data_IF_088961251185
#
_entry.id   IF_088961251185
#
_cell.length_a   1.000
_cell.length_b   1.000
_cell.length_c   1.000
_cell.angle_alpha   90.00
_cell.angle_beta   90.00
_cell.angle_gamma   90.00
#
_symmetry.space_group_name_H-M   'P 1'
#
loop_
_entity.id
_entity.type
_entity.pdbx_description
1 polymer ?
#
# COMPACT_ATOMS: atom_id res chain seq x y z
N UNK A 1 -14.90 18.26 -7.82
CA UNK A 1 -15.14 17.52 -6.65
C UNK A 1 -13.76 16.71 -6.43
N UNK A 2 -13.25 16.76 -5.54
CA UNK A 2 -11.37 16.62 -5.45
C UNK A 2 -11.97 14.66 -5.34
N UNK A 3 -10.82 14.19 -6.11
CA UNK A 3 -10.35 12.81 -5.53
C UNK A 3 -9.25 12.53 -4.68
N UNK A 4 -9.50 10.96 -4.77
CA UNK A 4 -8.47 10.13 -4.01
C UNK A 4 -7.81 9.05 -4.87
N UNK A 5 -7.05 9.64 -5.39
CA UNK A 5 -6.32 8.08 -5.85
C UNK A 5 -5.29 7.02 -5.27
N UNK A 6 -5.86 5.82 -5.21
CA UNK A 6 -5.08 4.74 -4.59
C UNK A 6 -3.95 4.48 -5.32
N UNK A 7 -2.59 4.38 -5.31
CA UNK A 7 -1.84 3.26 -5.75
C UNK A 7 -1.03 2.36 -5.11
N UNK A 8 -0.95 0.80 -5.25
CA UNK A 8 -0.46 0.29 -4.48
C UNK A 8 -0.74 -1.29 -4.72
N UNK A 9 -0.14 -1.99 -4.20
CA UNK A 9 -0.37 -3.81 -4.27
C UNK A 9 -2.06 -4.21 -3.75
N UNK A 10 -1.67 -5.60 -3.70
CA UNK A 10 -2.94 -6.30 -3.31
C UNK A 10 -3.09 -6.09 -1.71
N UNK A 11 -2.64 -5.34 -0.99
CA UNK A 11 -3.05 -4.95 0.27
C UNK A 11 -4.14 -3.95 0.28
N UNK A 12 -4.10 -3.08 -0.77
CA UNK A 12 -5.02 -2.10 -0.94
C UNK A 12 -6.05 -2.47 -2.26
N UNK A 13 -5.55 -3.16 -3.18
CA UNK A 13 -6.54 -3.00 -4.66
C UNK A 13 -7.86 -3.65 -4.42
N UNK A 14 -8.97 -2.71 -4.89
CA UNK A 14 -10.23 -2.99 -4.75
C UNK A 14 -10.68 -4.68 -5.73
N UNK A 15 -10.88 -5.40 -4.60
CA UNK A 15 -10.77 -7.01 -5.27
C UNK A 15 -12.46 -7.04 -5.85
N UNK A 16 -12.81 -7.92 -7.11
CA UNK A 16 -13.87 -8.43 -7.24
C UNK A 16 -14.67 -9.61 -6.94
N UNK A 17 -15.45 -9.66 -6.80
CA UNK A 17 -16.74 -11.38 -6.47
C UNK A 17 -15.64 -12.64 -7.04
N UNK A 18 -14.69 -12.77 -8.07
CA UNK A 18 -14.38 -14.07 -8.49
C UNK A 18 -13.14 -14.29 -7.55
N UNK A 19 -12.38 -12.71 -6.95
CA UNK A 19 -11.34 -12.82 -6.06
C UNK A 19 -11.77 -13.07 -4.64
N UNK A 20 -13.28 -13.25 -4.21
CA UNK A 20 -13.88 -13.53 -2.58
C UNK A 20 -12.69 -14.45 -2.67
N UNK A 21 -12.54 -14.41 -0.82
CA UNK A 21 -12.71 -13.31 -0.18
C UNK A 21 -11.71 -12.62 0.13
N UNK A 22 -11.07 -12.10 -0.66
CA UNK A 22 -9.35 -11.54 -0.69
C UNK A 22 -10.71 -9.86 -0.81
N UNK A 23 -9.46 -9.13 0.34
CA UNK A 23 -10.44 -7.74 0.33
C UNK A 23 -9.28 -6.99 0.58
N UNK A 24 -9.15 -5.67 -0.35
CA UNK A 24 -8.00 -4.86 -0.10
C UNK A 24 -8.64 -3.78 0.78
N UNK A 25 -7.71 -2.94 2.10
CA UNK A 25 -8.73 -1.76 2.62
C UNK A 25 -8.54 -0.97 1.88
N UNK A 26 -8.47 -0.66 0.18
CA UNK A 26 -8.64 0.68 -0.67
C UNK A 26 -10.26 0.54 -0.69
N UNK A 27 -11.02 -1.25 -0.45
CA UNK A 27 -12.25 -1.35 -0.77
C UNK A 27 -13.10 -0.69 0.24
N UNK A 28 -12.82 -0.18 1.26
CA UNK A 28 -13.66 0.12 2.31
C UNK A 28 -13.29 1.54 2.77
N UNK A 29 -12.38 2.57 1.93
CA UNK A 29 -11.73 3.67 2.03
C UNK A 29 -12.78 4.34 2.46
N UNK A 30 -13.91 4.41 1.46
CA UNK A 30 -15.21 5.32 1.17
C UNK A 30 -16.15 5.58 2.57
N UNK A 31 -15.68 4.38 3.38
CA UNK A 31 -16.95 4.45 4.85
C UNK A 31 -15.92 5.60 5.49
N UNK A 32 -14.84 6.02 4.99
CA UNK A 32 -13.68 7.09 6.37
C UNK A 32 -13.68 8.40 5.48
N UNK A 33 -14.37 8.57 4.55
CA UNK A 33 -14.35 10.11 3.74
C UNK A 33 -15.40 10.36 3.72
N UNK A 34 -14.79 12.03 3.76
CA UNK A 34 -16.41 12.67 3.61
C UNK A 34 -17.18 12.72 2.84
N UNK A 35 -18.49 13.12 2.10
CA UNK A 35 -19.51 12.96 0.89
C UNK A 35 -18.97 13.14 -0.39
N UNK A 36 -17.95 14.24 -0.05
CA UNK A 36 -17.57 15.06 -1.32
C UNK A 36 -16.22 14.76 -2.11
N UNK A 37 -16.11 13.45 -1.55
CA UNK A 37 -14.41 12.71 -1.79
C UNK A 37 -14.68 11.70 -3.01
N UNK A 38 -14.89 11.67 -4.80
CA UNK A 38 -14.17 10.04 -5.33
C UNK A 38 -13.19 9.40 -5.10
N UNK A 39 -13.55 8.25 -5.00
CA UNK A 39 -12.05 7.34 -4.52
C UNK A 39 -12.04 6.68 -5.87
N UNK A 40 -10.84 6.65 -6.19
CA UNK A 40 -10.46 5.61 -7.66
C UNK A 40 -9.42 5.02 -7.32
N UNK A 41 -9.89 3.84 -6.97
CA UNK A 41 -8.56 2.23 -6.50
C UNK A 41 -7.72 1.91 -7.80
N UNK A 42 -6.54 2.50 -7.89
CA UNK A 42 -5.93 1.92 -8.98
C UNK A 42 -4.56 0.88 -8.48
N UNK A 43 -4.91 0.59 -7.27
CA UNK A 43 -3.79 -0.61 -6.94
C UNK A 43 -4.14 -1.86 -7.62
N UNK A 44 -2.72 -2.43 -7.58
CA UNK A 44 -3.02 -3.69 -8.03
C UNK A 44 -1.97 -4.98 -7.72
N UNK A 45 -2.75 -6.04 -7.74
CA UNK A 45 -2.08 -7.41 -7.18
C UNK A 45 -1.06 -7.47 -7.47
N UNK A 46 0.30 -7.67 -6.73
CA UNK A 46 1.38 -8.06 -6.93
C UNK A 46 2.58 -7.50 -7.68
N UNK A 47 1.78 -5.91 -7.86
CA UNK A 47 2.84 -4.94 -8.06
C UNK A 47 3.59 -4.35 -6.85
N UNK A 48 5.00 -4.10 -7.61
CA UNK A 48 5.81 -3.04 -6.54
C UNK A 48 6.19 -1.33 -7.51
N UNK A 49 6.74 -0.59 -6.69
CA UNK A 49 6.45 0.71 -7.56
C UNK A 49 7.25 0.17 -9.33
N UNK A 50 8.52 -0.48 -8.92
CA UNK A 50 8.84 -0.53 -10.45
C UNK A 50 8.07 -0.98 -11.34
N UNK A 51 7.04 -2.15 -11.22
CA UNK A 51 6.51 -3.33 -11.79
C UNK A 51 5.35 -2.10 -12.45
N UNK A 52 4.28 -1.25 -11.30
CA UNK A 52 3.15 -0.39 -11.60
C UNK A 52 3.93 0.96 -12.66
N UNK A 53 5.28 1.44 -12.24
CA UNK A 53 5.61 2.48 -13.17
C UNK A 53 5.79 2.09 -14.61
N UNK A 54 6.57 0.83 -14.86
CA UNK A 54 7.01 0.18 -16.37
C UNK A 54 6.04 -1.00 -17.08
N UNK A 55 4.61 -1.16 -16.48
CA UNK A 55 3.51 -1.30 -16.59
C UNK A 55 2.13 -0.13 -17.48
N UNK A 56 2.62 1.37 -17.38
CA UNK A 56 2.08 2.41 -16.98
C UNK A 56 1.13 2.76 -16.35
N UNK A 57 0.71 2.01 -15.42
CA UNK A 57 -0.58 1.89 -14.23
C UNK A 57 -0.33 3.43 -13.74
N UNK A 58 0.45 4.12 -13.73
CA UNK A 58 1.16 5.10 -13.21
C UNK A 58 1.00 6.22 -13.81
N UNK A 59 0.97 6.15 -14.95
CA UNK A 59 0.88 7.18 -16.53
C UNK A 59 -0.59 7.13 -16.68
N UNK A 60 -1.49 5.69 -16.34
CA UNK A 60 -3.29 6.32 -16.22
C UNK A 60 -3.79 7.00 -15.22
N UNK A 61 -2.82 6.82 -14.20
CA UNK A 61 -3.41 7.53 -13.17
C UNK A 61 -3.10 9.28 -13.55
N UNK A 62 -2.01 9.45 -13.82
CA UNK A 62 -1.43 10.89 -14.00
C UNK A 62 -2.49 11.60 -14.94
N UNK A 63 -2.67 10.80 -15.76
CA UNK A 63 -3.67 11.02 -17.08
C UNK A 63 -5.14 11.46 -16.92
N UNK A 64 -5.52 11.17 -15.22
CA UNK A 64 -7.01 11.14 -14.90
C UNK A 64 -6.68 12.21 -13.89
N UNK A 65 -5.68 12.87 -13.47
CA UNK A 65 -5.60 13.83 -12.33
C UNK A 65 -5.26 15.30 -12.06
N UNK A 66 -5.77 15.62 -11.10
CA UNK A 66 -6.31 17.43 -11.82
C UNK A 66 -5.84 17.80 -9.94
N UNK A 67 -5.75 18.91 -10.11
CA UNK A 67 -5.17 20.35 -9.39
C UNK A 67 -5.92 20.15 -8.32
N UNK A 68 -5.59 19.85 -6.78
CA UNK A 68 -6.29 19.69 -5.47
C UNK A 68 -6.41 18.30 -5.61
N UNK A 69 -6.31 17.13 -6.47
CA UNK A 69 -6.64 15.82 -5.89
C UNK A 69 -5.49 14.82 -4.83
N UNK A 70 -5.67 13.97 -4.72
CA UNK A 70 -5.19 13.20 -3.91
C UNK A 70 -4.43 11.89 -4.13
N UNK A 71 -3.29 11.87 -3.76
CA UNK A 71 -2.53 10.59 -4.60
C UNK A 71 -2.00 9.34 -3.26
N UNK A 72 -2.79 8.93 -2.80
CA UNK A 72 -2.42 7.60 -1.49
C UNK A 72 -1.61 6.56 -2.40
N UNK A 73 -0.29 6.21 -1.67
CA UNK A 73 0.45 5.45 -2.41
C UNK A 73 0.86 4.73 -1.04
N UNK A 74 0.69 3.22 -1.55
CA UNK A 74 1.45 2.33 -0.67
C UNK A 74 2.05 1.12 -1.31
N UNK A 75 3.18 0.99 -1.62
CA UNK A 75 3.96 -0.26 -2.01
C UNK A 75 4.97 -0.72 -0.61
N UNK A 76 5.65 -1.89 -0.74
CA UNK A 76 6.94 -2.38 -0.68
C UNK A 76 6.56 -4.10 -0.60
N UNK A 77 5.67 -4.71 -0.61
CA UNK A 77 5.46 -6.11 -0.39
C UNK A 77 5.65 -6.94 -1.26
N UNK A 78 6.09 -6.20 -2.64
CA UNK A 78 6.62 -6.72 -3.73
C UNK A 78 7.67 -6.61 -4.28
N UNK A 79 8.25 -5.21 -3.78
CA UNK A 79 9.36 -3.98 -4.13
C UNK A 79 10.78 -5.30 -3.24
N UNK A 80 10.71 -5.78 -2.59
CA UNK A 80 11.46 -6.71 -1.43
C UNK A 80 11.30 -8.29 -2.35
N UNK A 81 11.09 -8.30 -3.17
CA UNK A 81 10.87 -10.15 -3.69
C UNK A 81 12.72 -9.85 -4.41
N UNK A 82 13.31 -10.26 -4.04
CA UNK A 82 15.14 -10.24 -4.66
C UNK A 82 14.92 -11.12 -5.68
N UNK A 83 14.37 -12.17 -5.88
CA UNK A 83 13.88 -13.46 -6.61
C UNK A 83 13.50 -13.00 -7.71
N UNK A 84 13.05 -11.93 -7.96
CA UNK A 84 12.26 -11.67 -8.79
C UNK A 84 12.60 -10.16 -9.63
N UNK A 85 13.44 -9.92 -10.43
CA UNK A 85 13.69 -8.79 -10.57
C UNK A 85 12.73 -7.69 -11.32
N UNK A 86 11.47 -8.27 -11.88
CA UNK A 86 10.85 -7.56 -12.80
C UNK A 86 9.67 -6.57 -11.82
N UNK A 87 9.94 -6.61 -10.47
CA UNK A 87 9.45 -5.96 -9.43
C UNK A 87 10.43 -5.97 -8.32
N UNK A 88 11.62 -6.30 -8.09
CA UNK A 88 12.57 -5.84 -6.92
C UNK A 88 13.19 -4.38 -7.22
N UNK A 89 12.87 -3.85 -6.01
CA UNK A 89 13.59 -2.34 -5.79
C UNK A 89 14.60 -2.99 -4.81
N UNK A 90 15.90 -2.17 -4.80
CA UNK A 90 16.64 -2.03 -3.55
C UNK A 90 15.82 -0.61 -2.65
N UNK A 91 16.05 -0.95 -1.17
CA UNK A 91 15.10 -0.48 -0.40
C UNK A 91 15.62 1.48 0.20
N UNK A 92 16.77 1.65 -0.40
CA UNK A 92 17.44 2.50 -0.03
C UNK A 92 17.65 3.67 -1.23
N UNK A 93 17.57 2.82 -2.42
CA UNK A 93 17.70 3.34 -3.42
C UNK A 93 16.59 3.61 -4.80
N UNK A 94 16.84 2.39 -5.37
CA UNK A 94 15.87 2.59 -7.15
C UNK A 94 13.83 2.11 -5.88
N UNK A 95 14.28 2.03 -4.85
CA UNK A 95 12.84 2.41 -4.02
C UNK A 95 12.44 3.66 -3.91
N UNK A 96 13.46 4.50 -3.28
CA UNK A 96 13.10 5.64 -2.99
C UNK A 96 12.84 6.43 -4.04
N UNK A 97 13.85 6.26 -5.12
CA UNK A 97 13.82 6.98 -6.58
C UNK A 97 12.23 7.05 -7.31
N UNK A 98 12.13 6.02 -7.22
CA UNK A 98 10.24 5.74 -7.29
C UNK A 98 9.79 6.01 -7.13
N UNK A 99 9.78 6.40 -5.77
CA UNK A 99 9.19 7.26 -4.61
C UNK A 99 8.71 8.66 -4.75
N UNK A 100 10.24 9.11 -5.06
CA UNK A 100 10.81 10.67 -5.84
C UNK A 100 9.91 11.02 -7.14
N UNK A 101 9.94 9.89 -7.92
CA UNK A 101 9.28 10.26 -9.37
C UNK A 101 7.76 10.13 -9.12
N UNK A 102 7.00 9.20 -8.24
CA UNK A 102 5.62 9.69 -7.86
C UNK A 102 5.49 11.11 -7.15
N UNK A 103 6.16 11.48 -6.78
CA UNK A 103 5.68 12.66 -6.01
C UNK A 103 5.95 13.57 -6.98
N UNK A 104 7.15 13.77 -7.84
CA UNK A 104 7.47 14.81 -8.83
C UNK A 104 6.01 15.30 -9.85
N UNK A 105 6.02 14.02 -10.21
CA UNK A 105 4.41 13.78 -11.13
C UNK A 105 3.39 14.14 -10.64
N UNK A 106 3.02 14.02 -9.41
CA UNK A 106 1.93 14.80 -9.07
C UNK A 106 1.91 15.59 -8.98
N UNK A 107 2.88 16.45 -7.98
CA UNK A 107 3.08 17.69 -7.53
C UNK A 107 3.27 18.83 -8.81
N UNK A 108 3.71 18.13 -9.74
CA UNK A 108 3.50 18.38 -11.29
C UNK A 108 1.91 19.30 -11.67
N UNK A 109 1.48 17.97 -11.73
CA UNK A 109 -0.25 18.29 -11.81
C UNK A 109 -1.14 19.43 -10.90
N UNK A 110 -0.61 19.61 -10.13
CA UNK A 110 -0.78 20.57 -8.60
C UNK A 110 -1.84 19.63 -7.87
N UNK A 111 -1.64 18.39 -7.49
CA UNK A 111 -2.48 17.55 -7.11
C UNK A 111 -1.28 16.84 -5.67
N UNK A 112 -1.63 16.20 -4.43
CA UNK A 112 -0.85 16.08 -3.50
C UNK A 112 -0.51 14.55 -3.49
N UNK A 113 0.21 14.11 -2.91
CA UNK A 113 0.57 12.86 -2.37
C UNK A 113 0.76 12.68 -0.57
N UNK A 114 0.14 11.32 -0.54
CA UNK A 114 0.19 10.67 0.85
C UNK A 114 1.08 9.18 1.27
N UNK A 115 1.74 9.41 1.36
CA UNK A 115 2.36 7.83 1.72
C UNK A 115 2.01 7.17 3.01
N UNK A 116 1.82 5.80 2.48
CA UNK A 116 1.53 4.88 3.56
C UNK A 116 2.48 3.84 3.83
N UNK A 117 3.37 3.59 4.85
CA UNK A 117 4.29 2.21 4.74
C UNK A 117 3.24 0.97 4.37
N UNK A 118 4.07 -0.14 4.12
CA UNK A 118 3.71 -1.18 3.94
C UNK A 118 2.41 -2.43 5.11
N UNK A 119 1.49 -2.55 5.47
CA UNK A 119 0.97 -3.37 6.69
C UNK A 119 1.95 -4.28 7.03
N UNK A 120 1.66 -4.72 8.25
CA UNK A 120 2.75 -5.52 8.41
C UNK A 120 2.21 -7.10 7.75
N UNK A 121 2.85 -8.41 7.96
CA UNK A 121 2.55 -9.68 7.48
C UNK A 121 1.98 -10.26 9.18
N UNK A 122 0.92 -11.27 9.16
CA UNK A 122 0.61 -11.63 10.37
C UNK A 122 1.86 -12.77 10.11
N UNK A 123 3.16 -12.64 10.83
CA UNK A 123 3.86 -13.30 11.44
C UNK A 123 3.97 -13.59 13.07
N UNK A 124 4.03 -14.32 13.46
CA UNK A 124 4.41 -14.74 14.97
C UNK A 124 5.53 -15.52 15.69
N UNK A 125 6.12 -14.38 16.38
CA UNK A 125 7.81 -15.43 17.07
C UNK A 125 7.69 -15.18 18.58
N UNK A 126 7.72 -16.51 19.19
CA UNK A 126 7.33 -16.24 20.35
C UNK A 126 6.32 -15.50 21.18
N UNK A 127 5.27 -15.16 21.04
CA UNK A 127 3.91 -14.77 20.75
C UNK A 127 3.83 -13.43 20.38
N UNK A 128 4.97 -13.03 19.87
CA UNK A 128 5.18 -12.11 19.32
C UNK A 128 4.99 -11.39 17.54
N UNK A 129 4.41 -10.03 17.08
CA UNK A 129 4.14 -10.18 15.70
C UNK A 129 5.42 -9.32 15.79
N UNK A 130 6.16 -9.92 14.16
CA UNK A 130 7.31 -9.27 14.14
C UNK A 130 7.00 -8.76 12.33
N UNK A 131 7.83 -7.13 12.62
CA UNK A 131 8.01 -7.04 10.79
C UNK A 131 9.11 -8.13 10.37
N UNK A 132 8.54 -8.17 8.88
CA UNK A 132 9.66 -8.98 8.04
C UNK A 132 9.67 -8.31 6.56
N UNK A 133 9.72 -6.94 6.37
CA UNK A 133 9.40 -6.08 5.34
C UNK A 133 11.33 -5.87 5.03
N UNK A 134 11.74 -6.37 5.72
CA UNK A 134 13.27 -5.93 5.06
C UNK A 134 13.43 -4.86 5.09
N UNK A 135 13.20 -3.86 6.23
CA UNK A 135 13.28 -2.51 5.70
C UNK A 135 12.90 -1.67 5.17
N UNK A 136 11.94 -2.13 4.09
CA UNK A 136 11.13 -1.37 3.18
C UNK A 136 10.07 -0.01 3.87
N UNK A 137 9.26 -0.61 5.30
CA UNK A 137 8.76 0.37 5.70
C UNK A 137 9.82 1.59 6.49
N UNK A 138 10.27 1.13 7.19
CA UNK A 138 11.57 1.82 7.27
C UNK A 138 11.87 3.12 6.67
N UNK A 139 12.46 2.51 5.25
CA UNK A 139 13.59 3.42 4.58
C UNK A 139 12.30 4.07 3.61
N UNK A 140 11.09 3.87 3.57
CA UNK A 140 10.03 4.88 3.23
C UNK A 140 9.92 6.01 4.26
N UNK A 141 9.84 5.77 5.13
CA UNK A 141 9.01 6.89 6.73
C UNK A 141 10.31 7.47 6.83
N UNK A 142 11.62 7.31 6.95
CA UNK A 142 12.69 7.86 7.35
C UNK A 142 13.13 8.94 6.24
N UNK A 143 12.92 8.20 4.68
CA UNK A 143 12.74 9.58 3.70
C UNK A 143 11.84 10.28 3.60
N UNK A 144 10.52 10.17 4.18
CA UNK A 144 9.84 10.93 3.92
C UNK A 144 9.74 12.30 5.22
N UNK A 145 10.13 11.71 6.09
CA UNK A 145 10.70 12.63 7.17
C UNK A 145 11.98 13.37 6.70
N UNK A 146 12.58 13.09 6.13
CA UNK A 146 13.80 14.04 5.61
C UNK A 146 12.89 14.90 4.40
N UNK A 147 12.30 14.55 3.89
CA UNK A 147 11.79 15.50 3.03
C UNK A 147 10.83 15.99 3.31
N UNK A 148 9.64 16.54 4.94
CA UNK A 148 9.07 16.58 4.99
C UNK A 148 7.53 16.12 4.49
N UNK A 149 7.80 14.93 3.58
CA UNK A 149 6.07 14.63 2.85
C UNK A 149 5.58 13.59 3.79
N UNK A 150 4.32 13.88 3.96
CA UNK A 150 2.93 12.96 4.60
C UNK A 150 2.98 11.43 4.53
N UNK A 151 3.51 11.08 5.89
CA UNK A 151 3.61 9.64 5.40
C UNK A 151 3.30 9.26 6.75
N UNK A 152 1.73 7.88 6.97
CA UNK A 152 1.21 7.49 7.65
C UNK A 152 1.69 5.72 7.71
N UNK A 153 2.28 5.52 8.51
CA UNK A 153 3.10 4.31 9.26
C UNK A 153 2.17 2.82 9.56
N UNK A 154 1.72 3.00 8.45
CA UNK A 154 0.42 1.92 8.63
C UNK A 154 1.43 0.58 8.96
N UNK A 155 2.77 0.31 8.88
CA UNK A 155 3.33 -0.91 9.61
C UNK A 155 3.58 -0.86 10.77
N UNK A 156 3.60 0.28 11.43
CA UNK A 156 3.89 0.20 13.08
C UNK A 156 2.23 0.27 13.50
N UNK A 157 1.54 0.69 13.31
CA UNK A 157 0.13 0.66 13.58
C UNK A 157 -0.63 -0.79 13.64
N UNK A 158 -0.24 -1.17 12.54
CA UNK A 158 -0.41 -2.68 12.01
C UNK A 158 0.13 -3.75 12.92
N UNK A 159 1.58 -3.56 12.87
CA UNK A 159 2.08 -4.62 14.28
C UNK A 159 1.44 -4.15 15.24
N UNK A 160 1.32 -2.87 15.99
CA UNK A 160 0.76 -2.71 17.17
C UNK A 160 -0.33 -3.38 17.62
N UNK A 161 -1.52 -2.93 16.52
CA UNK A 161 -2.40 -3.70 16.41
C UNK A 161 -2.44 -5.60 16.52
N UNK A 162 -1.55 -6.40 16.09
CA UNK A 162 -1.44 -7.27 16.30
C UNK A 162 -1.16 -7.84 17.26
N UNK A 163 -0.48 -7.18 17.73
CA UNK A 163 0.55 -7.46 19.24
C UNK A 163 -0.66 -7.32 20.16
N UNK A 164 -1.42 -6.41 20.06
CA UNK A 164 -2.68 -6.03 21.31
C UNK A 164 -3.63 -7.19 21.01
N UNK A 165 -3.77 -7.76 19.27
CA UNK A 165 -4.78 -8.89 19.34
C UNK A 165 -4.45 -10.08 19.45
N UNK A 166 -3.02 -10.67 19.61
CA UNK A 166 -2.36 -11.96 19.67
C UNK A 166 -3.06 -12.38 18.37
N UNK A 167 -2.23 -13.70 18.37
CA UNK A 167 -2.01 -14.46 17.44
C UNK A 167 -3.56 -15.28 16.84
N UNK A 168 -4.35 -15.28 17.97
CA UNK A 168 -5.38 -16.00 17.20
C UNK A 168 -6.46 -15.32 16.89
N UNK A 169 -6.66 -14.23 17.36
CA UNK A 169 -7.28 -13.06 16.80
C UNK A 169 -7.45 -12.27 15.67
N UNK A 170 -6.03 -12.30 15.20
CA UNK A 170 -5.75 -11.68 14.02
C UNK A 170 -5.81 -12.47 12.97
N UNK A 171 -6.30 -13.88 13.03
CA UNK A 171 -6.76 -14.79 12.04
C UNK A 171 -7.83 -14.28 11.22
N UNK A 172 -8.78 -13.05 12.21
CA UNK A 172 -9.91 -13.17 11.03
C UNK A 172 -9.39 -12.24 10.20
N UNK A 173 -8.09 -11.50 10.59
CA UNK A 173 -7.99 -10.47 9.07
C UNK A 173 -7.43 -11.35 7.96
N UNK A 174 -7.20 -12.14 7.68
CA UNK A 174 -6.35 -13.28 6.62
C UNK A 174 -7.67 -13.99 6.63
N UNK A 175 -7.11 -14.38 5.24
CA UNK A 175 -7.57 -16.01 4.54
C UNK A 175 -7.23 -17.29 5.14
N UNK A 176 -7.70 -16.95 6.52
CA UNK A 176 -7.51 -18.06 7.05
C UNK A 176 -8.51 -19.13 7.51
N UNK A 177 -9.13 -20.17 6.73
CA UNK A 177 -10.37 -20.88 6.69
C UNK A 177 -9.79 -22.35 7.49
N UNK A 178 -11.31 -22.56 8.31
CA UNK A 178 -11.15 -23.71 8.65
C UNK A 178 -11.59 -24.81 7.58
N UNK A 179 -11.34 -26.07 7.25
CA UNK A 179 -11.59 -26.91 6.28
C UNK A 179 -12.65 -27.35 6.42
N UNK A 180 -13.70 -26.64 5.83
CA UNK A 180 -15.11 -26.79 5.61
C UNK A 180 -15.98 -25.18 5.70
N UNK A 181 -14.79 -24.45 5.54
CA UNK A 181 -16.08 -22.90 5.19
C UNK A 181 -16.46 -22.60 3.85
N UNK A 182 -16.23 -23.01 2.92
CA UNK A 182 -16.86 -22.91 1.43
C UNK A 182 -17.01 -24.17 0.90
N UNK A 183 -18.02 -24.72 1.46
CA UNK A 183 -18.82 -25.65 0.15
C UNK A 183 -19.56 -25.35 -0.24
#
# INVERSE_FOLDING_TARGET
>A
MNKIFMIGDSTMQYNNIFSYPQTGWGQVLHLFTKNNWLIEDHAKNGRSTKSFIDEGRFKNVLDKLSQGDYVICQFGHNDEKDNDLTRYTDKDTSYLDNLAYFHDEVEKKGAHIVYATSITRRKFQNGKCIDTHKGYPQSMKKWCDKNHYTCIDLNQLTLALYNELGEENTKKFHMIFGPKKFE
#
